data_IF_865370408406
#
_entry.id   IF_865370408406
#
_cell.length_a   1.000
_cell.length_b   1.000
_cell.length_c   1.000
_cell.angle_alpha   90.00
_cell.angle_beta   90.00
_cell.angle_gamma   90.00
#
_symmetry.space_group_name_H-M   'P 1'
#
loop_
_entity.id
_entity.type
_entity.pdbx_description
1 polymer ?
#
# COMPACT_ATOMS: atom_id res chain seq x y z
N UNK A 1 -0.08 -2.39 4.30
CA UNK A 1 1.27 -2.43 4.12
C UNK A 1 1.70 -1.73 5.34
N UNK A 2 2.94 -2.89 5.72
CA UNK A 2 3.37 -3.07 7.04
C UNK A 2 4.65 -2.05 7.55
N UNK A 3 5.43 -2.20 6.03
CA UNK A 3 6.89 -0.94 6.57
C UNK A 3 6.74 0.02 4.65
N UNK A 4 7.55 0.59 4.52
CA UNK A 4 7.56 1.68 3.57
C UNK A 4 8.64 2.12 3.53
N UNK A 5 9.56 2.91 2.17
CA UNK A 5 10.56 3.63 2.49
C UNK A 5 10.04 4.37 0.46
N UNK A 6 10.81 6.02 1.45
CA UNK A 6 10.20 7.08 0.01
C UNK A 6 11.87 7.47 -0.27
N UNK A 7 11.61 6.67 -1.68
CA UNK A 7 13.35 7.03 -2.62
C UNK A 7 13.16 7.34 -3.49
N UNK A 8 11.72 8.64 -3.82
CA UNK A 8 10.79 8.80 -4.72
C UNK A 8 11.99 9.50 -5.87
N UNK A 9 12.74 10.23 -4.86
CA UNK A 9 13.87 11.41 -5.34
C UNK A 9 14.51 10.48 -6.94
N UNK A 10 15.16 9.01 -6.43
CA UNK A 10 15.95 8.44 -7.75
C UNK A 10 15.09 7.22 -8.09
N UNK A 11 14.09 6.67 -7.05
CA UNK A 11 14.05 5.29 -7.67
C UNK A 11 12.41 5.00 -7.72
N UNK A 12 11.80 5.48 -6.52
CA UNK A 12 10.15 5.29 -5.86
C UNK A 12 10.21 5.10 -4.86
N UNK A 13 8.94 4.18 -4.66
CA UNK A 13 8.80 3.83 -2.95
C UNK A 13 8.76 2.64 -2.82
N UNK A 14 9.62 1.79 -2.46
CA UNK A 14 9.49 0.62 -1.77
C UNK A 14 8.55 0.12 -0.12
N UNK A 15 8.05 -0.84 -0.29
CA UNK A 15 7.10 -1.13 0.63
C UNK A 15 6.99 -2.81 1.11
N UNK A 16 6.43 -2.99 2.56
CA UNK A 16 6.53 -4.33 2.35
C UNK A 16 4.69 -4.42 3.41
N UNK A 17 4.23 -5.78 2.45
CA UNK A 17 3.27 -6.05 3.07
C UNK A 17 2.88 -6.90 4.51
N UNK A 18 1.72 -7.49 4.76
CA UNK A 18 1.54 -8.07 6.29
C UNK A 18 2.09 -9.18 5.73
N UNK A 19 2.43 -10.17 4.73
CA UNK A 19 2.63 -11.22 4.79
C UNK A 19 3.96 -11.44 4.48
N UNK A 20 4.68 -10.22 4.58
CA UNK A 20 6.08 -10.29 4.18
C UNK A 20 6.47 -10.21 2.75
N UNK A 21 5.64 -10.52 1.86
CA UNK A 21 5.63 -10.01 0.89
C UNK A 21 6.35 -8.49 0.60
N UNK A 22 7.30 -8.06 -0.60
CA UNK A 22 7.90 -6.57 -0.50
C UNK A 22 7.45 -5.96 -2.11
N UNK A 23 7.16 -5.05 -2.27
CA UNK A 23 7.09 -4.06 -3.92
C UNK A 23 7.50 -3.25 -4.08
N UNK A 24 7.66 -2.39 -5.25
CA UNK A 24 8.55 -1.00 -5.30
C UNK A 24 7.31 -0.65 -6.40
N UNK A 25 6.71 1.00 -6.33
CA UNK A 25 6.50 1.21 -7.69
C UNK A 25 7.18 2.33 -7.85
N UNK A 26 7.45 2.11 -8.80
CA UNK A 26 9.18 2.80 -9.76
C UNK A 26 8.70 4.10 -9.99
N UNK A 27 9.43 5.18 -10.55
CA UNK A 27 9.16 6.64 -10.86
C UNK A 27 8.49 6.47 -11.95
N UNK A 28 8.91 5.58 -12.74
CA UNK A 28 8.49 5.37 -14.35
C UNK A 28 6.82 4.74 -14.28
N UNK A 29 6.26 5.01 -13.15
CA UNK A 29 4.72 4.44 -12.87
C UNK A 29 4.69 2.58 -13.28
N UNK A 30 5.72 1.97 -13.29
CA UNK A 30 5.44 0.52 -12.89
C UNK A 30 6.11 -0.17 -12.01
N UNK A 31 5.54 -1.44 -11.39
CA UNK A 31 5.74 -2.25 -9.88
C UNK A 31 6.38 -3.03 -10.57
N UNK A 32 7.10 -3.65 -9.37
CA UNK A 32 7.56 -5.03 -8.96
C UNK A 32 7.51 -5.82 -7.51
N UNK A 33 6.50 -6.65 -7.62
CA UNK A 33 6.73 -7.29 -6.64
C UNK A 33 7.55 -8.81 -6.54
N UNK A 34 7.89 -9.01 -4.82
CA UNK A 34 8.33 -10.05 -4.90
C UNK A 34 7.89 -10.78 -3.43
N UNK A 35 7.14 -12.19 -3.90
CA UNK A 35 6.52 -12.73 -2.84
C UNK A 35 7.68 -13.49 -1.81
N UNK A 36 6.55 -13.79 -0.63
CA UNK A 36 7.16 -13.63 0.20
C UNK A 36 8.82 -15.55 1.02
N UNK A 37 7.83 -16.00 -0.60
CA UNK A 37 8.50 -17.45 -0.96
C UNK A 37 10.56 -16.71 -1.19
N UNK A 38 10.38 -15.54 -1.52
CA UNK A 38 11.99 -14.88 -2.17
C UNK A 38 12.12 -15.07 -3.04
N UNK A 39 11.52 -15.68 -4.44
CA UNK A 39 12.18 -15.84 -6.20
C UNK A 39 10.90 -15.23 -6.71
N UNK A 40 9.68 -16.15 -6.57
CA UNK A 40 8.63 -15.65 -7.05
C UNK A 40 7.96 -14.21 -7.23
N UNK A 41 8.33 -13.57 -8.45
CA UNK A 41 8.47 -12.28 -9.17
C UNK A 41 6.90 -11.82 -10.20
N UNK A 42 6.48 -10.75 -9.84
CA UNK A 42 4.98 -9.95 -10.60
C UNK A 42 5.46 -8.72 -10.53
N UNK A 43 5.58 -8.74 -12.46
CA UNK A 43 5.62 -7.00 -13.11
C UNK A 43 4.77 -6.99 -13.29
N UNK A 44 4.88 -5.44 -13.18
CA UNK A 44 3.45 -4.56 -13.44
C UNK A 44 3.66 -3.58 -14.13
N UNK A 45 3.38 -3.00 -15.87
CA UNK A 45 3.36 -2.45 -16.43
C UNK A 45 2.81 -0.98 -16.10
N UNK A 46 3.07 0.28 -16.55
CA UNK A 46 2.24 1.44 -16.81
C UNK A 46 0.58 1.23 -16.59
N UNK A 47 0.35 0.25 -18.31
CA UNK A 47 -0.49 0.25 -18.23
C UNK A 47 -1.89 -0.80 -17.66
N UNK A 48 -0.99 -1.35 -16.72
CA UNK A 48 -1.37 -2.70 -16.06
C UNK A 48 -1.48 -3.98 -16.54
N UNK A 49 -0.49 -4.29 -17.65
CA UNK A 49 -0.07 -5.64 -18.07
C UNK A 49 0.66 -6.25 -16.98
N UNK A 50 0.40 -7.59 -16.82
CA UNK A 50 1.02 -8.19 -15.38
C UNK A 50 1.74 -9.00 -16.42
N UNK A 51 3.01 -9.72 -15.88
CA UNK A 51 3.98 -10.77 -15.98
C UNK A 51 4.46 -11.11 -14.84
N UNK A 52 4.48 -12.36 -14.84
CA UNK A 52 5.19 -13.18 -13.84
C UNK A 52 6.46 -14.26 -14.35
N UNK A 53 7.51 -14.25 -13.22
CA UNK A 53 8.79 -14.53 -13.47
C UNK A 53 9.12 -14.83 -12.32
N UNK A 54 10.89 -14.89 -12.25
CA UNK A 54 11.37 -15.37 -10.87
C UNK A 54 12.44 -14.81 -10.96
N UNK A 55 12.80 -14.47 -9.55
CA UNK A 55 14.70 -14.13 -9.01
C UNK A 55 15.32 -15.12 -9.97
N UNK A 56 15.24 -16.10 -10.17
CA UNK A 56 15.94 -17.08 -10.82
C UNK A 56 16.50 -17.16 -12.30
N UNK A 57 14.53 -16.66 -12.97
CA UNK A 57 15.12 -16.76 -14.23
C UNK A 57 13.65 -15.62 -14.49
N UNK A 58 14.52 -14.29 -15.05
CA UNK A 58 14.22 -12.73 -15.82
C UNK A 58 14.68 -12.58 -16.45
N UNK A 59 13.96 -11.86 -17.46
CA UNK A 59 14.85 -11.38 -18.75
C UNK A 59 15.83 -10.00 -18.32
N UNK A 60 16.97 -9.93 -19.02
CA UNK A 60 18.06 -9.30 -18.40
C UNK A 60 17.45 -7.39 -18.41
N UNK A 61 16.02 -7.36 -18.98
CA UNK A 61 15.87 -6.02 -18.82
C UNK A 61 15.56 -5.62 -17.64
N UNK A 62 15.36 -6.53 -16.62
CA UNK A 62 14.66 -6.34 -15.10
C UNK A 62 15.78 -6.38 -14.14
N UNK A 63 16.74 -6.56 -14.40
CA UNK A 63 18.29 -7.03 -13.63
C UNK A 63 17.96 -5.74 -12.73
N UNK A 64 18.32 -4.38 -13.27
CA UNK A 64 18.32 -3.36 -12.14
C UNK A 64 17.02 -3.01 -11.38
N UNK A 65 16.14 -3.50 -12.14
CA UNK A 65 14.56 -3.27 -11.12
C UNK A 65 14.95 -4.52 -9.99
N UNK A 66 15.13 -5.44 -10.25
CA UNK A 66 15.35 -6.53 -9.04
C UNK A 66 16.18 -6.51 -8.02
N UNK A 67 17.74 -5.75 -8.59
CA UNK A 67 18.81 -5.27 -8.11
C UNK A 67 18.13 -4.12 -6.53
N UNK A 68 17.43 -2.84 -7.34
CA UNK A 68 16.73 -1.80 -6.76
C UNK A 68 15.60 -2.84 -5.43
N UNK A 69 14.38 -3.84 -6.21
CA UNK A 69 14.15 -4.36 -4.94
C UNK A 69 14.77 -4.78 -3.79
N UNK A 70 15.62 -5.23 -4.34
CA UNK A 70 16.38 -6.36 -3.30
C UNK A 70 17.65 -5.42 -2.17
N UNK A 71 17.42 -4.07 -2.49
CA UNK A 71 17.76 -3.48 -1.65
C UNK A 71 16.92 -2.70 -0.88
N UNK A 72 15.84 -2.39 -1.71
CA UNK A 72 14.05 -1.66 -0.70
C UNK A 72 14.32 -3.16 0.65
N UNK A 73 13.88 -4.16 0.38
CA UNK A 73 14.34 -5.59 0.61
C UNK A 73 14.53 -5.80 2.03
N UNK A 74 16.01 -5.38 1.65
CA UNK A 74 17.56 -5.62 2.82
C UNK A 74 16.91 -4.50 3.90
N UNK A 75 17.30 -3.38 3.63
CA UNK A 75 16.80 -2.26 4.10
C UNK A 75 15.38 -1.99 5.16
N UNK A 76 13.93 -2.10 4.63
CA UNK A 76 12.93 -2.64 5.64
C UNK A 76 13.22 -3.50 6.61
N UNK A 77 14.07 -5.04 5.70
CA UNK A 77 14.26 -5.95 6.95
C UNK A 77 15.08 -5.13 8.57
N UNK A 78 15.68 -4.66 7.91
CA UNK A 78 17.18 -4.51 8.79
C UNK A 78 16.30 -3.41 10.55
N UNK A 79 15.80 -2.07 9.10
CA UNK A 79 16.20 -0.98 9.52
C UNK A 79 14.26 -0.65 9.92
N UNK A 80 13.29 -0.95 9.84
CA UNK A 80 12.07 -1.10 10.15
C UNK A 80 10.99 -1.62 10.89
N UNK A 81 10.00 -1.69 11.90
CA UNK A 81 9.26 -2.16 12.60
C UNK A 81 7.91 -2.47 11.58
N UNK A 82 7.62 -3.31 12.11
CA UNK A 82 6.35 -3.83 11.38
C UNK A 82 4.89 -3.85 11.88
N UNK A 83 4.43 -2.84 10.89
CA UNK A 83 3.11 -2.39 11.19
C UNK A 83 1.98 -3.70 11.37
N UNK A 84 1.17 -3.58 12.59
CA UNK A 84 0.21 -4.93 12.95
C UNK A 84 0.76 -6.13 12.69
N UNK A 85 2.17 -6.08 13.61
CA UNK A 85 2.98 -7.37 13.87
C UNK A 85 2.02 -8.41 14.75
N UNK A 86 1.25 -8.10 15.52
CA UNK A 86 0.45 -8.70 16.43
C UNK A 86 -0.47 -9.17 15.85
N UNK A 87 -0.70 -9.22 14.66
CA UNK A 87 -2.36 -9.76 14.00
C UNK A 87 -1.63 -10.85 13.37
N UNK A 88 -2.41 -12.04 13.87
CA UNK A 88 -2.03 -13.58 13.39
C UNK A 88 -2.59 -13.26 11.67
N UNK A 89 -2.06 -14.02 10.60
CA UNK A 89 -2.46 -14.33 8.99
C UNK A 89 -3.59 -15.44 9.92
N UNK A 90 -5.20 -15.06 9.04
CA UNK A 90 -6.20 -15.96 8.62
C UNK A 90 -5.74 -17.37 7.79
N UNK A 91 -5.83 -18.55 8.39
CA UNK A 91 -6.30 -19.85 7.57
C UNK A 91 -7.02 -19.64 6.03
N UNK A 92 -5.99 -19.70 5.14
CA UNK A 92 -6.78 -18.52 3.29
C UNK A 92 -6.64 -17.88 2.99
N UNK A 93 -5.72 -16.52 3.74
CA UNK A 93 -5.40 -15.14 3.70
C UNK A 93 -3.96 -15.67 2.63
N UNK A 94 -3.39 -16.41 2.78
CA UNK A 94 -2.35 -16.46 1.31
C UNK A 94 -3.15 -17.18 0.07
N UNK A 95 -3.84 -17.23 -0.35
CA UNK A 95 -4.95 -17.90 -1.24
C UNK A 95 -5.22 -16.16 -2.05
N UNK A 96 -5.27 -15.18 -1.09
CA UNK A 96 -5.50 -13.95 -1.93
C UNK A 96 -5.23 -13.52 -2.56
N UNK A 97 -5.53 -12.58 -3.72
CA UNK A 97 -4.50 -11.99 -4.71
C UNK A 97 -3.78 -10.79 -4.39
N UNK A 98 -2.61 -11.39 -4.25
CA UNK A 98 -1.39 -10.46 -4.01
C UNK A 98 -1.85 -8.30 -4.57
N UNK A 99 -1.77 -7.93 -3.74
CA UNK A 99 -2.20 -6.32 -3.88
C UNK A 99 -0.80 -5.58 -4.63
N UNK A 100 -0.61 -5.24 -5.60
CA UNK A 100 0.35 -3.92 -5.69
C UNK A 100 -0.17 -2.84 -5.16
N UNK A 101 0.99 -1.87 -5.03
CA UNK A 101 0.57 0.02 -4.83
C UNK A 101 0.37 0.06 -6.33
N UNK A 102 -1.17 0.74 -6.23
CA UNK A 102 -1.43 1.42 -7.33
C UNK A 102 -1.04 2.91 -7.42
N UNK A 103 -1.03 3.89 -6.41
CA UNK A 103 -0.50 5.12 -5.95
C UNK A 103 -0.20 5.46 -4.68
N UNK A 104 0.40 6.32 -4.47
CA UNK A 104 0.64 6.83 -3.21
C UNK A 104 0.59 8.00 -3.49
N UNK A 105 0.59 9.13 -2.20
CA UNK A 105 1.47 10.41 -2.18
C UNK A 105 1.19 10.64 -0.75
N UNK A 106 1.89 11.96 -0.36
CA UNK A 106 2.28 12.60 0.72
C UNK A 106 1.68 13.66 0.76
N UNK A 107 1.11 13.99 1.86
CA UNK A 107 0.88 15.61 2.69
C UNK A 107 2.59 15.57 4.16
N UNK A 108 1.72 16.64 4.74
CA UNK A 108 2.56 17.56 6.11
C UNK A 108 2.06 16.30 6.99
N UNK A 109 1.36 15.60 7.27
CA UNK A 109 0.47 14.70 8.16
C UNK A 109 0.69 13.44 8.57
N UNK A 110 0.73 12.80 6.93
CA UNK A 110 0.24 11.43 6.33
C UNK A 110 1.13 10.96 5.43
N UNK A 111 1.01 9.69 5.05
CA UNK A 111 1.25 9.18 3.46
C UNK A 111 0.41 8.37 3.28
N UNK A 112 -0.43 8.07 2.39
CA UNK A 112 -1.67 7.51 1.77
C UNK A 112 -1.14 6.45 0.64
N UNK A 113 -1.60 5.79 0.66
CA UNK A 113 -1.30 4.65 -0.06
C UNK A 113 -2.47 3.49 -0.64
N UNK A 114 -2.37 3.71 -1.93
CA UNK A 114 -3.85 2.75 -2.60
C UNK A 114 -3.25 1.60 -3.10
N UNK A 115 -3.58 0.87 -2.86
CA UNK A 115 -3.62 -0.74 -3.53
C UNK A 115 -4.49 -1.18 -4.37
N UNK A 116 -3.93 -2.03 -5.39
CA UNK A 116 -4.66 -2.07 -6.57
C UNK A 116 -6.31 -3.50 -6.17
N UNK A 117 -6.13 -3.53 -4.80
CA UNK A 117 -7.47 -4.53 -4.45
C UNK A 117 -8.67 -3.56 -3.61
N UNK A 118 -8.21 -1.77 -3.76
CA UNK A 118 -9.03 -0.81 -3.71
C UNK A 118 -9.20 -0.26 -2.22
N UNK A 119 -8.35 -1.11 -1.53
CA UNK A 119 -7.85 -0.44 -0.36
C UNK A 119 -6.97 0.64 -0.05
N UNK A 120 -7.32 1.50 0.46
CA UNK A 120 -6.74 2.82 0.92
C UNK A 120 -6.29 2.71 2.60
N UNK A 121 -4.72 2.95 2.49
CA UNK A 121 -4.25 2.89 3.62
C UNK A 121 -3.30 4.32 4.04
N UNK A 122 -3.69 5.38 5.30
CA UNK A 122 -2.97 5.96 5.51
C UNK A 122 -2.54 6.19 6.96
N UNK A 123 -1.24 6.18 7.06
CA UNK A 123 -0.10 6.46 7.99
C UNK A 123 0.00 7.74 8.74
N UNK A 124 -0.50 8.20 9.97
CA UNK A 124 -0.32 9.76 10.06
C UNK A 124 1.14 9.45 10.94
N UNK A 125 1.97 10.85 10.79
CA UNK A 125 3.36 10.97 10.77
C UNK A 125 3.56 11.09 12.85
N UNK A 126 2.57 11.90 13.20
CA UNK A 126 2.78 12.30 14.48
C UNK A 126 2.72 11.54 15.41
N UNK A 127 1.34 10.80 15.39
CA UNK A 127 1.24 10.24 16.31
C UNK A 127 1.30 8.37 16.10
N UNK A 128 1.69 8.05 15.34
CA UNK A 128 1.76 6.92 14.13
C UNK A 128 0.28 5.78 14.47
N UNK A 129 -0.86 6.94 14.30
CA UNK A 129 -2.44 6.05 13.88
C UNK A 129 -2.17 5.93 12.57
N UNK A 130 -3.00 5.02 12.44
CA UNK A 130 -3.09 4.50 11.16
C UNK A 130 -4.69 4.31 10.41
N UNK A 131 -5.15 4.55 9.66
CA UNK A 131 -6.44 3.67 8.94
C UNK A 131 -5.96 2.91 7.91
N UNK A 132 -7.12 1.89 7.35
CA UNK A 132 -6.73 0.72 6.53
C UNK A 132 -8.50 1.29 5.96
N UNK A 133 -8.71 1.57 4.54
CA UNK A 133 -9.90 1.62 4.69
C UNK A 133 -10.29 0.43 3.48
N UNK A 134 -11.16 -0.64 3.37
CA UNK A 134 -11.45 -1.43 3.28
C UNK A 134 -12.75 -1.42 2.14
N UNK A 135 -13.13 -0.79 0.80
CA UNK A 135 -14.35 -0.51 0.22
C UNK A 135 -15.59 -1.47 -0.62
N UNK A 136 -15.07 -2.96 -0.39
CA UNK A 136 -15.40 -4.45 -0.71
C UNK A 136 -15.97 -4.66 0.27
N UNK A 137 -15.82 -4.04 1.66
CA UNK A 137 -16.22 -4.40 3.05
C UNK A 137 -16.85 -3.35 3.34
N UNK A 138 -17.10 -2.49 3.01
CA UNK A 138 -17.23 -1.16 3.39
C UNK A 138 -16.65 -0.70 4.94
N UNK A 139 -15.78 -0.96 5.38
CA UNK A 139 -14.99 -1.18 6.33
C UNK A 139 -13.57 -0.41 6.42
N UNK A 140 -13.56 0.01 7.92
CA UNK A 140 -12.01 0.93 8.22
C UNK A 140 -11.67 -0.05 9.33
N UNK A 141 -10.29 -0.53 9.31
CA UNK A 141 -9.35 -0.43 10.73
C UNK A 141 -8.73 0.55 10.83
N UNK A 142 -9.06 1.11 12.53
CA UNK A 142 -7.90 1.72 12.92
C UNK A 142 -6.84 0.77 13.83
N UNK A 143 -5.67 1.45 13.98
CA UNK A 143 -4.62 1.27 14.28
C UNK A 143 -3.83 2.17 15.42
N UNK A 144 -4.47 2.51 16.44
CA UNK A 144 -4.38 3.42 17.56
C UNK A 144 -2.71 3.55 18.20
N UNK A 145 -2.78 4.86 18.74
CA UNK A 145 -1.03 5.02 19.24
C UNK A 145 -0.48 3.88 20.26
N UNK A 146 -1.33 3.15 20.80
CA UNK A 146 -1.07 1.65 21.60
C UNK A 146 -0.69 0.94 20.86
N UNK A 147 -1.01 0.97 19.74
CA UNK A 147 -0.85 0.07 18.12
C UNK A 147 -2.06 -1.37 18.95
N UNK A 148 -3.26 -0.77 19.07
CA UNK A 148 -4.74 -1.69 19.62
C UNK A 148 -5.43 -1.74 17.82
N UNK A 149 -5.36 -2.62 17.44
CA UNK A 149 -6.00 -3.06 15.89
C UNK A 149 -7.38 -3.61 16.10
N UNK A 150 -8.55 -2.63 15.55
CA UNK A 150 -9.89 -2.78 15.37
C UNK A 150 -10.26 -2.57 14.23
N UNK A 151 -11.13 -3.61 13.68
CA UNK A 151 -11.95 -3.67 12.72
C UNK A 151 -13.31 -3.00 12.27
N UNK A 152 -13.67 -2.07 11.78
CA UNK A 152 -15.32 -1.16 11.90
C UNK A 152 -16.22 -1.59 10.66
N UNK A 153 -17.18 -1.86 10.38
CA UNK A 153 -18.10 -1.60 9.80
C UNK A 153 -18.71 0.10 9.76
N UNK A 154 -17.90 0.28 8.72
CA UNK A 154 -18.52 2.08 8.40
C UNK A 154 -19.70 2.47 8.78
N UNK A 155 -21.02 1.44 8.29
CA UNK A 155 -22.67 1.49 8.92
C UNK A 155 -22.84 1.38 10.10
N UNK A 156 -21.70 0.69 10.99
CA UNK A 156 -21.84 0.53 12.36
C UNK A 156 -21.73 1.97 13.33
N UNK A 157 -20.38 2.80 12.28
CA UNK A 157 -19.96 3.73 13.12
C UNK A 157 -21.10 5.02 12.99
N UNK A 158 -21.37 4.98 12.36
CA UNK A 158 -22.75 5.78 11.61
C UNK A 158 -24.26 5.53 12.70
N UNK A 159 -24.04 4.27 13.12
CA UNK A 159 -25.56 3.63 13.80
C UNK A 159 -25.32 4.25 15.35
N UNK A 160 -24.04 3.45 15.59
CA UNK A 160 -23.37 3.39 17.33
C UNK A 160 -22.26 4.82 17.60
N UNK A 161 -21.95 5.47 16.57
CA UNK A 161 -21.06 6.83 16.71
C UNK A 161 -19.66 5.72 17.09
N UNK A 162 -18.53 6.77 17.33
CA UNK A 162 -17.55 6.82 17.77
C UNK A 162 -16.59 7.57 18.65
N UNK A 163 -14.84 7.48 18.79
CA UNK A 163 -14.75 8.46 19.31
C UNK A 163 -14.09 9.39 18.28
N UNK A 164 -14.02 10.67 19.05
CA UNK A 164 -13.34 11.93 18.49
C UNK A 164 -12.01 11.68 17.69
N UNK A 165 -11.24 11.22 18.40
CA UNK A 165 -10.39 10.62 17.32
C UNK A 165 -10.17 10.12 16.34
N UNK A 166 -11.02 8.91 16.06
CA UNK A 166 -11.35 8.03 14.66
C UNK A 166 -12.45 8.90 14.27
N UNK A 167 -13.13 9.73 14.38
CA UNK A 167 -13.93 10.45 13.13
C UNK A 167 -13.36 11.44 12.83
N UNK A 168 -12.18 12.16 13.62
CA UNK A 168 -11.01 13.37 13.16
C UNK A 168 -10.24 12.57 11.88
N UNK A 169 -9.85 11.27 12.30
CA UNK A 169 -8.87 10.65 11.09
C UNK A 169 -10.24 9.89 9.99
N UNK A 170 -11.32 9.97 10.41
CA UNK A 170 -12.49 9.59 8.95
C UNK A 170 -12.73 10.87 8.36
N UNK A 171 -12.60 11.72 8.60
CA UNK A 171 -12.70 13.45 8.21
C UNK A 171 -11.29 13.53 7.10
N UNK A 172 -10.76 13.35 7.34
CA UNK A 172 -9.27 13.54 6.92
C UNK A 172 -9.39 12.47 5.65
N UNK A 173 -9.64 11.43 6.12
CA UNK A 173 -9.30 10.26 4.90
C UNK A 173 -10.30 10.59 3.46
N UNK A 174 -11.78 11.03 4.17
CA UNK A 174 -12.86 11.66 3.00
C UNK A 174 -11.90 12.20 1.99
N UNK A 175 -11.17 13.47 2.87
CA UNK A 175 -10.53 14.72 2.05
C UNK A 175 -9.36 13.93 1.04
N UNK A 176 -8.53 12.61 1.66
CA UNK A 176 -7.68 11.91 0.51
C UNK A 176 -8.38 11.25 -0.34
N UNK A 177 -9.16 10.09 0.29
CA UNK A 177 -10.04 9.74 -0.59
C UNK A 177 -10.55 10.85 -2.32
N UNK A 178 -11.08 11.82 -1.99
CA UNK A 178 -11.32 12.84 -3.35
C UNK A 178 -10.51 13.11 -3.83
N UNK A 179 -9.30 13.02 -3.79
CA UNK A 179 -7.54 13.61 -3.72
C UNK A 179 -7.01 12.76 -4.89
N UNK A 180 -7.47 11.37 -4.07
CA UNK A 180 -7.40 10.14 -4.99
C UNK A 180 -8.07 10.46 -6.64
N UNK A 181 -9.62 10.31 -6.25
CA UNK A 181 -10.42 10.23 -7.56
C UNK A 181 -10.28 10.89 -8.03
N UNK A 182 -10.00 12.91 -7.70
CA UNK A 182 -9.61 13.75 -8.25
C UNK A 182 -8.49 13.41 -9.41
N UNK A 183 -7.57 13.14 -8.88
CA UNK A 183 -6.12 12.95 -9.54
C UNK A 183 -6.17 11.93 -10.93
N UNK A 184 -7.08 10.75 -10.83
CA UNK A 184 -6.86 9.67 -11.53
C UNK A 184 -8.25 10.29 -12.46
N UNK A 185 -9.51 11.28 -12.26
CA UNK A 185 -9.68 12.12 -13.07
C UNK A 185 -9.16 12.71 -14.86
N UNK A 186 -8.52 13.30 -14.00
CA UNK A 186 -7.20 14.59 -14.55
C UNK A 186 -6.50 13.51 -15.34
N UNK A 187 -5.72 12.30 -15.05
CA UNK A 187 -5.34 11.59 -15.76
C UNK A 187 -5.87 10.86 -17.03
N UNK A 188 -7.15 10.16 -16.55
CA UNK A 188 -8.20 9.86 -17.90
C UNK A 188 -8.23 10.58 -18.60
N UNK A 189 -8.51 12.16 -18.77
CA UNK A 189 -8.79 13.41 -19.68
C UNK A 189 -7.41 13.40 -20.51
N UNK A 190 -6.03 13.07 -20.15
CA UNK A 190 -5.14 13.48 -20.91
C UNK A 190 -5.11 12.51 -21.78
N UNK A 191 -5.46 11.19 -20.78
CA UNK A 191 -5.22 9.80 -21.87
C UNK A 191 -6.09 10.06 -23.23
N UNK A 192 -7.33 10.89 -23.06
CA UNK A 192 -9.07 11.01 -24.00
C UNK A 192 -8.42 11.95 -25.04
N UNK A 193 -7.52 13.15 -24.39
CA UNK A 193 -6.83 13.73 -25.68
C UNK A 193 -5.93 13.81 -26.20
N UNK A 194 -5.08 12.12 -25.92
CA UNK A 194 -3.65 11.68 -26.77
C UNK A 194 -4.02 10.78 -28.02
#
# INVERSE_FOLDING_TARGET
VSKWVDYSDKYGLGYQLCDNSVGVLFNDSTRLILYNDGDSLQYIERDGTESYLTVSSHPNSLMKKITLLKYFRNYMSEHLLKAGANITPREGDELARLPYLRTWFRTRSAIILHLSNGCVQINFFQDHTKLILCPLMAAVTYIDERRDFRTYRLSLLEEYGCSKELASRLRYARTMVDKLLSSRSAANRLKASS
#
